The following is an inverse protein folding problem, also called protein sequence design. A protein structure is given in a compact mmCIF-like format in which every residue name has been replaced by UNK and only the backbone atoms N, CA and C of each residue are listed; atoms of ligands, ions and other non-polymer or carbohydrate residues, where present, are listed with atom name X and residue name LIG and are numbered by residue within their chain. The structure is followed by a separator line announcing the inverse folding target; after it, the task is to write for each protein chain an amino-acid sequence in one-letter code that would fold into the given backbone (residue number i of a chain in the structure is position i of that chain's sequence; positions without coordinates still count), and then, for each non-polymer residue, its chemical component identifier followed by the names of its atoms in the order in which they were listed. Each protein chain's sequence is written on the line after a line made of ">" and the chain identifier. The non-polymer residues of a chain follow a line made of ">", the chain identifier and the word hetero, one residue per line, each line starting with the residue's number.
data_IF_059936176431
#
_entry.id   IF_059936176431
#
_cell.length_a   1.000
_cell.length_b   1.000
_cell.length_c   1.000
_cell.angle_alpha   90.00
_cell.angle_beta   90.00
_cell.angle_gamma   90.00
#
_symmetry.space_group_name_H-M   'P 1'
#
loop_
_entity.id
_entity.type
_entity.pdbx_description
1 polymer ?
#
# COMPACT_ATOMS: atom_id res chain seq x y z
N UNK A 1 -10.09 3.76 -0.59
CA UNK A 1 -8.70 3.86 -0.75
C UNK A 1 -7.94 4.88 -0.24
N UNK A 2 -7.84 6.31 -0.64
CA UNK A 2 -7.55 7.23 -0.42
C UNK A 2 -8.00 7.90 1.03
N UNK A 3 -9.51 7.89 1.03
CA UNK A 3 -9.60 8.35 2.69
C UNK A 3 -9.25 6.77 3.62
N UNK A 4 -8.79 5.53 3.44
CA UNK A 4 -8.05 5.03 4.20
C UNK A 4 -6.72 5.26 4.75
N UNK A 5 -5.83 5.49 3.18
CA UNK A 5 -4.44 5.59 3.53
C UNK A 5 -4.05 7.14 4.46
N UNK A 6 -5.16 8.17 4.41
CA UNK A 6 -5.20 9.85 5.30
C UNK A 6 -5.25 8.93 6.41
N UNK A 7 -6.59 7.99 6.62
CA UNK A 7 -6.30 7.34 8.52
C UNK A 7 -5.36 6.53 8.66
N UNK A 8 -4.57 6.27 7.85
CA UNK A 8 -3.72 5.21 8.33
C UNK A 8 -2.50 6.06 8.77
N UNK A 9 -1.99 7.39 7.91
CA UNK A 9 -1.15 8.24 8.18
C UNK A 9 -1.27 9.16 9.68
N UNK A 10 -2.48 9.29 9.84
CA UNK A 10 -3.15 9.86 11.10
C UNK A 10 -2.41 8.79 12.08
N UNK A 11 -3.08 7.68 11.93
CA UNK A 11 -3.11 6.77 12.86
C UNK A 11 -1.40 6.28 13.43
N UNK A 12 -0.73 6.51 11.98
CA UNK A 12 1.13 6.49 12.25
C UNK A 12 1.41 7.74 12.80
N UNK A 13 0.93 9.14 12.70
CA UNK A 13 1.13 10.54 14.05
C UNK A 13 0.85 10.05 14.59
N UNK A 14 0.21 9.36 15.49
CA UNK A 14 -0.27 9.74 16.96
C UNK A 14 0.45 8.72 17.43
N UNK A 15 0.35 7.31 16.75
CA UNK A 15 0.93 6.83 17.76
C UNK A 15 2.62 6.86 18.01
N UNK A 16 3.27 7.03 16.87
CA UNK A 16 4.75 8.00 16.89
C UNK A 16 4.46 8.93 17.77
N UNK A 17 4.01 9.87 17.72
CA UNK A 17 4.34 11.33 18.35
C UNK A 17 3.79 10.90 19.78
N UNK A 18 3.06 9.89 20.55
CA UNK A 18 2.61 9.01 21.93
C UNK A 18 4.16 8.61 22.81
N UNK A 19 4.64 7.98 21.54
CA UNK A 19 6.44 7.35 21.60
C UNK A 19 7.65 8.10 21.82
N UNK A 20 7.13 9.44 20.77
CA UNK A 20 8.34 10.46 20.71
C UNK A 20 8.91 10.74 22.34
N UNK A 21 10.41 10.94 21.93
CA UNK A 21 10.95 11.67 23.15
C UNK A 21 10.52 13.30 23.64
N UNK A 22 9.96 14.12 22.72
CA UNK A 22 9.44 15.56 22.73
C UNK A 22 8.02 15.07 23.76
N UNK A 23 7.61 13.69 23.93
CA UNK A 23 6.36 13.51 25.09
C UNK A 23 6.86 13.70 26.63
N UNK A 24 7.85 12.94 26.25
CA UNK A 24 8.99 12.48 27.85
C UNK A 24 9.63 13.52 28.16
N UNK A 25 10.22 14.25 27.29
CA UNK A 25 11.10 15.37 27.98
C UNK A 25 10.45 16.82 27.48
N UNK A 26 9.94 17.48 28.60
CA UNK A 26 10.09 18.72 28.42
C UNK A 26 10.75 20.03 28.56
N UNK A 27 12.32 19.83 29.17
CA UNK A 27 13.26 21.15 29.41
C UNK A 27 14.29 20.04 28.61
N UNK A 28 14.52 20.41 27.12
CA UNK A 28 15.49 19.50 26.06
C UNK A 28 15.95 21.58 25.82
N UNK A 29 16.81 21.08 25.32
CA UNK A 29 18.03 22.14 24.42
C UNK A 29 16.80 22.20 23.10
N UNK A 30 17.05 23.59 22.46
CA UNK A 30 16.30 24.11 21.56
C UNK A 30 16.43 23.47 20.21
N UNK A 31 18.08 23.38 19.76
CA UNK A 31 18.75 21.82 19.09
C UNK A 31 18.27 20.71 19.05
N UNK A 32 18.12 20.31 20.05
CA UNK A 32 18.24 18.82 20.20
C UNK A 32 16.75 18.65 19.92
N UNK A 33 15.88 19.62 20.40
CA UNK A 33 13.87 19.77 20.29
C UNK A 33 13.81 19.77 18.74
N UNK A 34 14.42 20.70 17.69
CA UNK A 34 14.12 20.54 16.64
C UNK A 34 14.83 19.07 16.04
N UNK A 35 15.30 18.77 15.99
CA UNK A 35 16.46 17.75 16.01
C UNK A 35 15.30 16.51 15.77
N UNK A 36 14.40 16.49 16.91
CA UNK A 36 13.69 15.16 17.43
C UNK A 36 12.24 15.55 16.35
N UNK A 37 12.16 16.48 15.84
CA UNK A 37 10.94 17.42 15.49
C UNK A 37 10.96 16.49 13.79
N UNK A 38 12.49 16.96 13.42
CA UNK A 38 12.91 16.12 12.05
C UNK A 38 12.68 15.00 11.85
N UNK A 39 13.27 14.17 13.04
CA UNK A 39 13.97 12.91 13.19
C UNK A 39 11.94 12.06 13.37
N UNK A 40 10.75 12.65 13.88
CA UNK A 40 9.94 12.37 14.05
C UNK A 40 8.72 12.24 12.37
N UNK A 41 9.48 13.40 11.75
CA UNK A 41 8.83 13.26 10.92
C UNK A 41 9.29 12.45 9.39
N UNK A 42 10.07 12.31 9.85
CA UNK A 42 10.95 11.66 8.75
C UNK A 42 10.57 9.94 9.40
N UNK A 43 10.45 9.82 10.68
CA UNK A 43 9.93 8.64 10.76
C UNK A 43 8.43 8.10 10.26
N UNK A 44 7.26 9.27 10.96
CA UNK A 44 6.26 9.12 10.34
C UNK A 44 6.10 8.89 8.36
N UNK A 45 6.31 9.84 7.94
CA UNK A 45 7.15 9.49 6.43
C UNK A 45 7.58 7.98 5.98
N UNK A 46 8.15 7.63 6.65
CA UNK A 46 8.80 6.57 6.24
C UNK A 46 7.93 5.07 6.48
N UNK A 47 7.16 5.00 7.59
CA UNK A 47 6.33 4.39 8.33
C UNK A 47 5.11 4.27 7.39
N UNK A 48 4.48 5.18 6.90
CA UNK A 48 3.80 5.85 6.18
C UNK A 48 3.95 5.09 4.71
N UNK A 49 4.91 5.42 4.15
CA UNK A 49 5.41 4.94 2.45
C UNK A 49 5.28 3.05 2.87
N UNK A 50 6.07 2.45 4.54
CA UNK A 50 6.12 0.98 4.31
C UNK A 50 4.59 0.54 4.38
N UNK A 51 3.87 1.27 5.16
CA UNK A 51 2.46 0.47 4.92
C UNK A 51 1.63 0.91 3.78
N UNK A 52 2.08 1.63 2.99
CA UNK A 52 1.35 1.77 1.52
C UNK A 52 1.73 1.02 0.68
N UNK A 53 3.13 0.69 0.58
CA UNK A 53 3.38 -0.17 -0.17
C UNK A 53 2.89 -2.09 0.40
N UNK A 54 2.65 -2.22 1.39
CA UNK A 54 1.81 -3.49 2.13
C UNK A 54 0.58 -3.31 1.53
N UNK A 55 -0.08 -2.44 1.67
CA UNK A 55 -1.55 -2.59 0.87
C UNK A 55 -1.21 -3.22 -0.82
N UNK A 56 -0.51 -2.21 -1.08
CA UNK A 56 -0.48 -2.48 -2.63
C UNK A 56 0.20 -3.57 -2.74
N UNK A 57 1.16 -4.35 -2.04
CA UNK A 57 1.60 -5.68 -2.05
C UNK A 57 0.47 -6.57 -2.14
N UNK A 58 -0.68 -6.83 -1.17
CA UNK A 58 -1.24 -7.30 -0.85
C UNK A 58 -2.79 -7.39 -2.49
N UNK A 59 -2.63 -6.03 -2.86
CA UNK A 59 -3.74 -6.39 -4.12
C UNK A 59 -2.43 -6.99 -5.08
N UNK A 60 -1.53 -6.90 -5.00
CA UNK A 60 -0.74 -7.27 -6.49
C UNK A 60 -0.74 -8.97 -6.09
N UNK A 61 -0.93 -9.47 -4.25
CA UNK A 61 -0.96 -10.77 -4.08
C UNK A 61 -2.37 -11.36 -4.74
N UNK A 62 -3.25 -10.64 -4.61
CA UNK A 62 -4.67 -10.88 -4.72
C UNK A 62 -5.29 -10.96 -6.09
N UNK A 63 -4.23 -9.86 -7.00
CA UNK A 63 -4.03 -10.12 -8.40
C UNK A 63 -3.61 -11.54 -8.90
N UNK A 64 -2.54 -11.65 -8.62
CA UNK A 64 -1.73 -12.54 -8.63
C UNK A 64 -2.74 -14.52 -8.41
N UNK A 65 -3.47 -13.85 -7.84
CA UNK A 65 -4.31 -15.10 -7.27
C UNK A 65 -5.57 -15.66 -8.61
N UNK A 66 -5.99 -14.17 -9.02
CA UNK A 66 -7.00 -14.29 -9.88
C UNK A 66 -6.36 -14.62 -11.39
N UNK A 67 -5.31 -14.27 -11.95
CA UNK A 67 -4.27 -15.25 -12.80
C UNK A 67 -3.49 -16.10 -12.49
N UNK A 68 -3.61 -17.15 -11.42
CA UNK A 68 -3.22 -18.20 -11.39
C UNK A 68 -4.39 -19.17 -11.34
N UNK A 69 -5.77 -18.67 -11.20
CA UNK A 69 -7.33 -18.81 -11.27
C UNK A 69 -7.43 -19.28 -12.67
N UNK A 70 -7.07 -18.15 -13.55
CA UNK A 70 -6.60 -17.72 -14.99
C UNK A 70 -6.54 -18.90 -15.59
N UNK A 71 -5.33 -19.16 -15.30
CA UNK A 71 -4.46 -20.55 -15.90
C UNK A 71 -4.52 -22.03 -15.27
N UNK A 72 -5.74 -21.97 -13.94
CA UNK A 72 -6.22 -23.21 -13.89
C UNK A 72 -5.15 -23.67 -13.07
N UNK A 73 -4.31 -23.07 -12.53
CA UNK A 73 -3.46 -23.24 -11.38
C UNK A 73 -3.97 -24.25 -10.02
N UNK A 74 -3.18 -24.78 -9.23
CA UNK A 74 -3.68 -25.45 -8.09
C UNK A 74 -3.86 -24.46 -7.33
N UNK A 75 -5.13 -24.98 -6.58
CA UNK A 75 -5.92 -24.31 -5.20
C UNK A 75 -4.83 -23.55 -4.18
N UNK A 76 -3.33 -24.83 -3.89
CA UNK A 76 -2.47 -24.70 -2.79
C UNK A 76 -1.91 -23.75 -3.16
N UNK A 77 -1.46 -23.04 -4.80
CA UNK A 77 -0.13 -22.10 -4.61
C UNK A 77 -1.02 -20.32 -4.90
N UNK A 78 -2.58 -20.25 -3.96
CA UNK A 78 -2.95 -19.05 -3.84
C UNK A 78 -2.78 -18.61 -2.66
N UNK A 79 -2.48 -16.93 -2.64
CA UNK A 79 -1.92 -16.58 -1.40
C UNK A 79 -3.23 -16.53 -0.48
N UNK A 80 -4.32 -16.41 -1.14
CA UNK A 80 -5.71 -15.47 -0.03
C UNK A 80 -6.61 -16.66 -0.37
N UNK A 81 -6.24 -18.01 -0.24
CA UNK A 81 -7.40 -19.03 -0.11
C UNK A 81 -8.95 -18.68 0.23
N UNK A 82 -9.03 -17.99 1.58
CA UNK A 82 -10.50 -17.53 2.13
C UNK A 82 -10.86 -15.60 1.32
N UNK A 83 -10.34 -15.82 -0.37
CA UNK A 83 -10.63 -15.01 -0.95
C UNK A 83 -11.39 -15.70 -2.34
N UNK A 84 -11.40 -17.03 -2.27
CA UNK A 84 -12.09 -17.87 -3.46
C UNK A 84 -12.57 -17.80 -3.90
N UNK A 85 -14.09 -17.06 -3.57
CA UNK A 85 -15.09 -16.29 -4.25
C UNK A 85 -15.00 -15.45 -5.23
N UNK A 86 -14.27 -14.15 -4.50
CA UNK A 86 -13.81 -13.04 -4.82
C UNK A 86 -12.95 -13.12 -6.23
N UNK A 87 -11.76 -14.12 -5.97
CA UNK A 87 -10.96 -14.49 -6.89
C UNK A 87 -11.87 -15.17 -8.54
N UNK A 88 -12.40 -16.14 -7.98
CA UNK A 88 -13.30 -16.54 -9.12
C UNK A 88 -14.35 -15.77 -9.86
N UNK A 89 -15.18 -14.82 -8.64
CA UNK A 89 -16.21 -13.95 -9.73
C UNK A 89 -15.15 -12.70 -10.75
N UNK A 90 -13.99 -12.49 -10.56
CA UNK A 90 -13.18 -11.68 -11.18
C UNK A 90 -12.61 -12.32 -12.19
N UNK A 91 -12.00 -13.58 -12.17
CA UNK A 91 -11.32 -14.68 -13.12
C UNK A 91 -12.52 -15.36 -14.21
N UNK A 92 -13.65 -15.25 -14.07
CA UNK A 92 -14.92 -15.76 -14.84
C UNK A 92 -15.04 -14.54 -15.79
N UNK A 93 -14.49 -13.25 -15.66
CA UNK A 93 -15.13 -12.15 -16.58
C UNK A 93 -13.71 -11.29 -17.45
N UNK A 94 -12.52 -11.72 -16.93
CA UNK A 94 -11.40 -10.76 -17.68
C UNK A 94 -10.36 -12.39 -18.45
N UNK A 95 -9.86 -12.27 -19.28
CA UNK A 95 -8.80 -12.95 -20.00
C UNK A 95 -7.45 -12.85 -19.16
N UNK A 96 -6.50 -14.10 -19.61
CA UNK A 96 -5.68 -14.14 -19.45
C UNK A 96 -4.49 -13.18 -19.64
N UNK A 97 -4.44 -12.76 -20.62
CA UNK A 97 -3.90 -11.58 -20.97
C UNK A 97 -4.35 -10.54 -19.95
N UNK A 98 -5.75 -10.10 -19.44
CA UNK A 98 -5.85 -8.64 -18.99
C UNK A 98 -5.77 -9.08 -17.20
N UNK A 99 -5.15 -10.47 -16.90
CA UNK A 99 -4.88 -10.72 -15.35
C UNK A 99 -3.66 -10.29 -15.18
N UNK A 100 -2.73 -10.72 -16.23
CA UNK A 100 -1.51 -10.08 -16.29
C UNK A 100 -1.01 -8.75 -16.45
N UNK A 101 -2.03 -7.99 -17.23
CA UNK A 101 -1.95 -6.67 -17.48
C UNK A 101 -2.42 -5.76 -15.93
N UNK A 102 -3.08 -6.18 -15.22
CA UNK A 102 -3.50 -5.95 -13.94
C UNK A 102 -2.45 -6.18 -13.09
N UNK A 103 -1.42 -7.11 -13.01
CA UNK A 103 -0.56 -6.44 -12.30
C UNK A 103 0.61 -6.00 -12.74
N UNK A 104 1.08 -5.98 -13.78
CA UNK A 104 2.17 -4.86 -14.56
C UNK A 104 1.58 -3.82 -14.33
N UNK A 105 0.40 -3.38 -14.03
CA UNK A 105 -0.46 -1.85 -13.96
C UNK A 105 -0.15 -1.53 -12.14
N UNK A 106 -0.35 -2.86 -11.65
CA UNK A 106 -0.18 -2.17 -9.88
C UNK A 106 1.29 -2.36 -9.54
N UNK A 107 2.36 -3.17 -10.22
CA UNK A 107 3.79 -2.58 -10.31
C UNK A 107 4.19 -1.64 -10.91
N UNK A 108 3.73 -1.11 -12.37
CA UNK A 108 3.89 0.12 -12.72
C UNK A 108 4.03 1.29 -11.65
N UNK A 109 2.23 0.84 -10.68
CA UNK A 109 1.83 2.19 -9.90
C UNK A 109 2.69 2.42 -8.92
N UNK A 110 3.57 0.77 -8.23
CA UNK A 110 4.16 1.19 -7.04
C UNK A 110 5.81 1.67 -7.66
N UNK A 111 6.05 1.54 -8.63
CA UNK A 111 7.36 2.14 -9.25
C UNK A 111 7.12 3.60 -9.16
N UNK A 112 5.92 4.47 -9.72
CA UNK A 112 5.78 5.28 -9.77
C UNK A 112 5.40 6.75 -8.44
N UNK A 113 4.82 5.74 -7.88
CA UNK A 113 4.98 6.15 -6.05
C UNK A 113 6.18 5.90 -5.67
N UNK A 114 7.26 5.49 -6.06
CA UNK A 114 8.90 5.87 -5.19
C UNK A 114 9.40 7.17 -6.13
N UNK A 115 8.69 7.93 -7.18
CA UNK A 115 8.92 9.46 -7.44
C UNK A 115 8.36 10.75 -7.00
N UNK A 116 8.54 11.53 -7.47
CA UNK A 116 7.86 12.92 -6.88
C UNK A 116 6.34 12.97 -7.38
N UNK A 117 5.98 12.11 -8.06
CA UNK A 117 4.33 11.60 -8.31
C UNK A 117 3.56 12.23 -7.35
N UNK A 118 2.46 13.02 -7.47
CA UNK A 118 1.06 13.30 -6.96
C UNK A 118 0.48 12.13 -6.55
N UNK A 119 0.93 11.20 -5.22
CA UNK A 119 0.49 9.70 -4.81
C UNK A 119 -1.47 9.44 -5.00
N UNK A 120 -1.93 10.65 -4.67
CA UNK A 120 -3.68 10.30 -5.23
C UNK A 120 -3.91 10.26 -5.99
N UNK A 121 -3.24 10.95 -7.31
CA UNK A 121 -3.28 10.94 -8.97
C UNK A 121 -2.62 9.53 -9.27
N UNK A 122 -1.62 9.02 -8.79
CA UNK A 122 -1.11 8.15 -8.98
C UNK A 122 -1.42 6.54 -8.81
N UNK A 123 -2.54 6.65 -7.45
CA UNK A 123 -3.05 5.35 -7.41
C UNK A 123 -4.54 5.30 -8.02
N UNK A 124 -5.39 6.55 -8.04
CA UNK A 124 -6.47 6.97 -8.97
C UNK A 124 -5.88 6.39 -10.56
N UNK A 125 -5.34 7.15 -10.86
CA UNK A 125 -5.06 6.34 -12.14
C UNK A 125 -4.64 4.70 -12.30
N UNK A 126 -4.05 4.52 -11.52
CA UNK A 126 -3.60 3.12 -11.74
C UNK A 126 -4.72 2.69 -11.28
N UNK A 127 -5.08 2.26 -10.30
CA UNK A 127 -6.50 1.90 -9.95
C UNK A 127 -8.07 1.63 -11.51
N UNK A 128 -8.33 2.99 -11.51
CA UNK A 128 -9.07 2.98 -12.94
C UNK A 128 -8.48 2.02 -14.15
N UNK A 129 -7.52 1.81 -14.20
CA UNK A 129 -6.99 0.72 -15.43
C UNK A 129 -7.08 -0.69 -15.11
N UNK A 130 -7.29 -0.82 -13.72
CA UNK A 130 -7.31 -2.34 -13.36
C UNK A 130 -8.41 -3.29 -14.22
N UNK A 131 -8.72 -4.31 -14.79
CA UNK A 131 -9.77 -4.91 -15.40
C UNK A 131 -10.36 -5.97 -14.12
N UNK A 132 -11.46 -5.96 -13.79
CA UNK A 132 -12.41 -6.87 -12.97
C UNK A 132 -13.10 -7.31 -13.01
#
# INVERSE_FOLDING_TARGET
>A
MLARLAELKDTIKETLTERSPLQRYTDVDPKLAEKWEEELDAAIEAEYRRQRAELLLALQWWLRDVWLQKLGADAELVAFPELAYAVEAVSARITNAEALDNLRVVEQTQRLLRTNVQEALALEVGLLKLRL
#
